data_IF_959512506595
#
_entry.id   IF_959512506595
#
_cell.length_a   1.000
_cell.length_b   1.000
_cell.length_c   1.000
_cell.angle_alpha   90.00
_cell.angle_beta   90.00
_cell.angle_gamma   90.00
#
_symmetry.space_group_name_H-M   'P 1'
#
loop_
_entity.id
_entity.type
_entity.pdbx_description
1 polymer ?
#
# COMPACT_ATOMS: atom_id res chain seq x y z
N UNK A 1 -40.91 35.61 23.31
CA UNK A 1 -41.05 36.87 23.58
C UNK A 1 -41.99 37.11 24.81
N UNK A 2 -42.54 35.78 25.47
CA UNK A 2 -43.63 35.79 25.92
C UNK A 2 -43.58 35.86 27.88
N UNK A 3 -42.12 36.37 27.81
CA UNK A 3 -41.93 37.24 29.11
C UNK A 3 -41.04 38.61 29.40
N UNK A 4 -41.24 39.20 27.93
CA UNK A 4 -40.49 40.47 27.46
C UNK A 4 -41.40 41.54 27.87
N UNK A 5 -40.70 42.46 28.65
CA UNK A 5 -41.67 43.90 29.27
C UNK A 5 -41.70 44.75 28.13
N UNK A 6 -43.07 45.19 27.87
CA UNK A 6 -44.08 45.96 26.86
C UNK A 6 -43.31 47.03 26.43
N UNK A 7 -42.37 47.58 27.09
CA UNK A 7 -41.52 48.79 27.01
C UNK A 7 -39.82 48.35 26.37
N UNK A 8 -39.98 47.23 26.49
CA UNK A 8 -38.74 46.96 25.62
C UNK A 8 -38.88 46.89 24.05
N UNK A 9 -40.13 46.57 24.04
CA UNK A 9 -40.48 46.99 22.41
C UNK A 9 -40.85 48.35 22.15
N UNK A 10 -41.76 48.82 22.84
CA UNK A 10 -42.80 49.99 23.24
C UNK A 10 -41.52 51.18 23.28
N UNK A 11 -41.28 51.76 23.10
CA UNK A 11 -40.31 53.33 23.36
C UNK A 11 -41.05 54.49 23.70
N UNK A 12 -41.71 54.55 24.94
CA UNK A 12 -42.64 55.65 25.00
C UNK A 12 -44.13 55.43 24.99
N UNK A 13 -44.88 56.85 24.79
CA UNK A 13 -46.27 56.27 24.79
C UNK A 13 -46.57 56.25 22.68
N UNK A 14 -45.72 55.74 22.21
CA UNK A 14 -45.50 55.28 20.93
C UNK A 14 -45.90 54.06 20.46
N UNK A 15 -47.41 53.03 20.46
CA UNK A 15 -47.99 52.15 20.07
C UNK A 15 -48.15 51.74 18.64
N UNK A 16 -47.74 52.69 17.74
CA UNK A 16 -47.93 52.41 16.13
C UNK A 16 -47.22 52.04 15.47
N UNK A 17 -47.09 50.90 14.77
CA UNK A 17 -46.45 50.96 13.40
C UNK A 17 -44.92 50.47 13.83
N UNK A 18 -45.20 49.47 14.88
CA UNK A 18 -43.63 48.54 15.28
C UNK A 18 -43.79 47.51 14.11
N UNK A 19 -42.16 47.18 13.54
CA UNK A 19 -42.66 46.51 12.35
C UNK A 19 -42.19 45.13 13.51
N UNK A 20 -43.06 43.98 12.86
CA UNK A 20 -42.88 42.70 13.44
C UNK A 20 -42.16 41.63 12.82
N UNK A 21 -41.09 42.11 11.93
CA UNK A 21 -40.05 41.15 11.81
C UNK A 21 -38.64 40.88 12.64
N UNK A 22 -38.11 40.42 12.79
CA UNK A 22 -37.19 39.50 13.74
C UNK A 22 -36.14 40.97 13.47
N UNK A 23 -35.67 40.96 12.54
CA UNK A 23 -34.91 42.53 11.74
C UNK A 23 -35.25 43.67 12.35
N UNK A 24 -36.61 44.16 12.55
CA UNK A 24 -37.13 45.34 12.87
C UNK A 24 -36.36 45.50 14.35
N UNK A 25 -36.30 44.86 15.11
CA UNK A 25 -35.55 44.84 16.49
C UNK A 25 -34.53 44.31 16.67
N UNK A 26 -33.98 43.33 16.23
CA UNK A 26 -32.58 42.54 16.60
C UNK A 26 -31.36 42.57 15.14
N UNK A 27 -31.66 43.83 14.29
CA UNK A 27 -30.78 43.84 13.30
C UNK A 27 -29.24 44.51 13.85
N UNK A 28 -29.01 44.28 14.80
CA UNK A 28 -27.87 44.43 15.60
C UNK A 28 -27.54 42.96 16.22
N UNK A 29 -28.14 42.28 16.67
CA UNK A 29 -27.97 41.40 17.02
C UNK A 29 -27.89 40.14 16.04
N UNK A 30 -27.98 40.19 14.83
CA UNK A 30 -27.62 39.44 13.64
C UNK A 30 -26.30 39.41 13.55
N UNK A 31 -26.11 38.07 14.19
CA UNK A 31 -24.41 37.86 13.79
C UNK A 31 -24.01 37.72 12.24
N UNK A 32 -25.12 37.49 11.60
CA UNK A 32 -24.71 37.05 10.02
C UNK A 32 -24.78 38.35 9.17
N UNK A 33 -24.88 39.74 9.82
CA UNK A 33 -25.00 40.53 9.06
C UNK A 33 -25.93 40.87 7.36
N UNK A 34 -27.19 40.70 8.17
CA UNK A 34 -27.96 40.68 6.63
C UNK A 34 -27.80 39.40 5.80
N UNK A 35 -26.99 38.56 6.09
CA UNK A 35 -26.45 38.06 4.67
C UNK A 35 -27.58 37.11 4.47
N UNK A 36 -28.09 36.75 5.34
CA UNK A 36 -29.35 35.16 4.95
C UNK A 36 -31.01 36.14 4.55
N UNK A 37 -30.68 37.32 4.37
CA UNK A 37 -32.09 37.90 4.93
C UNK A 37 -33.05 38.18 6.01
N UNK A 38 -34.05 38.33 6.02
CA UNK A 38 -34.95 38.77 7.32
C UNK A 38 -35.71 37.36 7.72
N UNK A 39 -35.83 36.63 7.13
CA UNK A 39 -36.33 34.89 7.37
C UNK A 39 -35.78 34.37 8.87
N UNK A 40 -35.41 35.45 9.66
CA UNK A 40 -34.71 34.02 10.66
C UNK A 40 -35.09 32.66 10.87
N UNK A 41 -36.77 32.40 10.83
CA UNK A 41 -37.08 31.69 11.48
C UNK A 41 -37.20 29.78 10.65
N UNK A 42 -36.33 30.77 9.38
CA UNK A 42 -35.60 29.20 8.33
C UNK A 42 -34.96 28.49 9.01
N UNK A 43 -34.47 29.09 9.84
CA UNK A 43 -33.08 28.56 10.37
C UNK A 43 -32.88 28.79 12.23
N UNK A 44 -33.50 29.39 12.67
CA UNK A 44 -33.91 30.06 14.19
C UNK A 44 -35.40 29.83 14.74
N UNK A 45 -35.06 29.28 16.02
CA UNK A 45 -36.47 29.80 16.69
C UNK A 45 -36.14 30.20 17.89
N UNK A 46 -37.45 30.45 18.18
CA UNK A 46 -37.29 31.73 19.73
C UNK A 46 -37.13 31.04 20.88
N UNK A 47 -37.89 29.63 20.57
CA UNK A 47 -37.75 29.04 22.13
C UNK A 47 -36.25 28.09 22.25
N UNK A 48 -35.38 28.63 20.86
CA UNK A 48 -34.35 27.81 21.17
C UNK A 48 -32.76 28.37 19.97
N UNK A 49 -33.09 29.91 19.73
CA UNK A 49 -32.45 30.57 19.29
C UNK A 49 -30.51 30.27 18.73
N UNK A 50 -30.16 29.48 19.69
CA UNK A 50 -28.70 29.37 19.72
C UNK A 50 -28.40 28.07 18.79
N UNK A 51 -30.07 27.32 19.27
CA UNK A 51 -29.44 26.19 17.99
C UNK A 51 -30.11 26.12 16.40
N UNK A 52 -29.36 26.25 15.57
CA UNK A 52 -29.58 26.75 13.89
C UNK A 52 -30.61 25.42 14.05
N UNK A 53 -31.51 25.25 13.09
CA UNK A 53 -32.44 23.94 12.51
C UNK A 53 -31.51 23.46 10.66
N UNK A 54 -30.89 24.79 10.54
CA UNK A 54 -30.07 24.49 9.29
C UNK A 54 -29.33 23.01 9.53
N UNK A 55 -29.07 21.94 8.83
CA UNK A 55 -28.67 20.46 8.52
C UNK A 55 -27.78 20.70 7.25
N UNK A 56 -26.40 20.40 7.37
CA UNK A 56 -25.71 20.23 6.12
C UNK A 56 -25.67 18.98 5.30
N UNK A 57 -26.46 18.09 6.33
CA UNK A 57 -26.87 16.53 5.63
C UNK A 57 -27.85 16.82 4.71
N UNK A 58 -29.23 17.24 5.22
CA UNK A 58 -30.16 17.57 4.25
C UNK A 58 -30.48 18.91 3.55
N UNK A 59 -29.57 20.08 3.99
CA UNK A 59 -30.49 20.75 3.38
C UNK A 59 -28.99 21.11 2.21
N UNK A 60 -28.03 20.79 2.23
CA UNK A 60 -27.11 20.71 1.10
C UNK A 60 -26.16 19.59 0.60
N UNK A 61 -25.71 19.53 -0.64
CA UNK A 61 -24.95 18.45 -1.05
C UNK A 61 -23.32 18.02 -0.48
N UNK A 62 -23.35 18.73 0.82
CA UNK A 62 -22.23 18.33 1.53
C UNK A 62 -22.45 17.90 2.73
N UNK A 63 -22.63 16.43 3.08
CA UNK A 63 -23.24 16.70 4.40
C UNK A 63 -21.81 16.46 5.72
N UNK A 64 -21.77 17.04 6.58
CA UNK A 64 -20.69 17.01 7.30
C UNK A 64 -20.61 15.44 8.05
N UNK A 65 -19.88 14.97 8.01
CA UNK A 65 -19.43 13.52 8.50
C UNK A 65 -18.02 13.12 8.71
N UNK A 66 -17.73 12.25 9.58
CA UNK A 66 -17.07 12.27 9.91
C UNK A 66 -16.02 13.16 11.07
N UNK A 67 -14.58 13.60 10.94
CA UNK A 67 -14.46 14.96 11.50
C UNK A 67 -14.95 16.06 11.55
N UNK A 68 -15.34 16.36 9.71
CA UNK A 68 -15.80 17.32 9.70
C UNK A 68 -17.38 17.74 10.36
N UNK A 69 -17.81 16.48 11.05
CA UNK A 69 -19.00 17.12 11.92
C UNK A 69 -19.09 18.17 12.95
N UNK A 70 -17.98 17.90 13.55
CA UNK A 70 -17.76 19.33 14.66
C UNK A 70 -17.36 20.60 13.91
N UNK A 71 -17.15 20.34 12.43
CA UNK A 71 -16.47 21.79 11.99
C UNK A 71 -17.89 22.84 12.12
N UNK A 72 -17.14 24.20 12.68
CA UNK A 72 -17.94 25.43 12.75
C UNK A 72 -18.30 26.63 11.36
N UNK A 73 -19.41 26.88 11.16
CA UNK A 73 -19.32 27.52 9.87
C UNK A 73 -18.35 28.27 9.39
N UNK A 74 -17.78 29.23 10.50
CA UNK A 74 -16.90 29.72 9.78
C UNK A 74 -15.23 29.32 9.39
N UNK A 75 -15.09 27.70 9.62
CA UNK A 75 -13.97 26.94 9.37
C UNK A 75 -13.91 26.70 7.89
N UNK A 76 -15.07 26.99 7.03
CA UNK A 76 -15.48 26.62 5.34
C UNK A 76 -15.58 28.53 5.16
N UNK A 77 -16.75 28.86 5.63
CA UNK A 77 -17.18 29.97 4.79
C UNK A 77 -16.21 31.28 4.75
N UNK A 78 -15.64 31.38 6.08
CA UNK A 78 -15.12 32.67 6.76
C UNK A 78 -15.90 33.69 6.97
N UNK A 79 -15.92 35.14 6.15
CA UNK A 79 -16.18 36.20 7.15
C UNK A 79 -17.64 35.67 6.32
N UNK A 80 -17.89 35.22 5.18
CA UNK A 80 -19.10 35.44 3.96
C UNK A 80 -19.84 34.13 4.33
N UNK A 81 -20.47 33.69 4.80
CA UNK A 81 -21.13 32.85 5.44
C UNK A 81 -22.40 31.65 4.06
N UNK A 82 -22.07 32.82 2.99
CA UNK A 82 -23.01 32.55 1.95
C UNK A 82 -22.60 32.17 0.54
N UNK A 83 -20.98 32.06 0.80
CA UNK A 83 -19.46 31.85 -0.63
C UNK A 83 -20.20 30.13 -0.99
N UNK A 84 -20.21 29.29 -1.92
CA UNK A 84 -19.95 29.05 -2.30
C UNK A 84 -19.22 27.95 -2.39
N UNK A 85 -18.64 26.71 -1.65
CA UNK A 85 -17.52 26.02 -1.45
C UNK A 85 -17.36 24.94 -2.26
N UNK A 86 -16.25 24.97 -2.42
CA UNK A 86 -15.69 23.57 -3.63
C UNK A 86 -15.99 22.20 -2.26
N UNK A 87 -16.71 21.27 -3.30
CA UNK A 87 -17.05 20.10 -2.55
C UNK A 87 -15.92 19.15 -2.62
N UNK A 88 -14.93 19.31 -3.65
CA UNK A 88 -13.35 18.53 -3.80
C UNK A 88 -12.56 18.61 -2.80
N UNK A 89 -11.84 17.96 -1.64
CA UNK A 89 -11.13 18.27 -0.87
C UNK A 89 -10.25 18.92 -0.78
N UNK A 90 -8.94 18.87 -2.21
CA UNK A 90 -8.43 19.49 -2.27
C UNK A 90 -8.44 20.56 -2.45
N UNK A 91 -9.53 21.39 -2.40
CA UNK A 91 -9.67 22.89 -2.41
C UNK A 91 -9.62 23.32 -1.35
N UNK A 92 -9.78 22.95 0.08
CA UNK A 92 -9.30 23.09 1.35
C UNK A 92 -8.34 22.92 1.98
N UNK A 93 -7.76 21.20 2.01
CA UNK A 93 -7.04 20.60 2.11
C UNK A 93 -5.25 20.60 1.06
N UNK A 94 -5.48 21.78 0.51
CA UNK A 94 -3.96 21.71 -0.26
C UNK A 94 -2.93 22.08 0.46
N UNK A 95 -2.55 22.69 1.45
CA UNK A 95 -1.34 22.43 2.41
C UNK A 95 -1.41 21.21 3.03
N UNK A 96 -2.05 20.61 3.55
CA UNK A 96 -2.28 19.32 4.02
C UNK A 96 -1.65 18.14 3.03
N UNK A 97 -2.02 18.26 2.23
CA UNK A 97 -1.99 17.01 0.68
C UNK A 97 -0.32 16.86 0.72
N UNK A 98 0.46 15.81 1.33
CA UNK A 98 2.22 15.09 2.01
C UNK A 98 2.01 14.68 0.65
N UNK A 99 1.43 14.49 -0.76
CA UNK A 99 1.37 13.50 -1.84
C UNK A 99 1.55 14.67 -3.06
N UNK A 100 1.66 16.14 -2.98
CA UNK A 100 2.03 17.13 -3.38
C UNK A 100 1.37 17.08 -5.07
N UNK A 101 0.32 16.75 -5.30
CA UNK A 101 -0.41 16.51 -6.22
C UNK A 101 -0.42 15.61 -7.36
N UNK A 102 0.78 14.41 -6.38
CA UNK A 102 1.27 13.49 -7.72
C UNK A 102 -0.31 11.89 -7.64
N UNK A 103 -1.09 12.13 -6.91
CA UNK A 103 -1.84 11.19 -7.00
C UNK A 103 -3.99 11.60 -7.20
N UNK A 104 -3.74 12.89 -8.05
CA UNK A 104 -4.75 13.26 -8.35
C UNK A 104 -5.66 13.97 -6.95
N UNK A 105 -6.73 14.43 -7.51
CA UNK A 105 -7.36 15.21 -6.89
C UNK A 105 -8.91 14.45 -5.87
N UNK A 106 -8.97 13.12 -6.58
CA UNK A 106 -9.97 12.28 -6.04
C UNK A 106 -9.20 11.31 -4.38
N UNK A 107 -8.81 12.23 -3.46
CA UNK A 107 -8.62 11.75 -2.10
C UNK A 107 -9.55 11.18 -1.68
N UNK A 108 -10.71 10.77 -1.59
CA UNK A 108 -11.69 9.48 -1.26
C UNK A 108 -11.42 8.10 -2.09
N UNK A 109 -10.77 8.40 -3.03
CA UNK A 109 -10.42 6.83 -3.81
C UNK A 109 -9.83 6.27 -2.86
N UNK A 110 -8.70 6.53 -1.79
CA UNK A 110 -7.96 5.88 -0.39
C UNK A 110 -8.43 6.66 0.85
N UNK A 111 -8.76 7.72 1.12
CA UNK A 111 -8.91 8.41 2.18
C UNK A 111 -10.22 8.41 2.48
N UNK A 112 -10.63 8.32 3.52
CA UNK A 112 -11.77 8.66 4.09
C UNK A 112 -11.99 9.84 5.41
N UNK A 113 -12.96 11.09 5.06
CA UNK A 113 -13.14 11.74 6.33
C UNK A 113 -13.73 11.40 7.54
N UNK A 114 -13.13 10.25 8.57
CA UNK A 114 -13.86 9.83 9.59
C UNK A 114 -12.43 9.56 10.26
N UNK A 115 -11.66 9.03 9.20
CA UNK A 115 -10.22 8.29 10.01
C UNK A 115 -9.09 8.38 9.08
N UNK A 116 -8.60 10.10 8.42
CA UNK A 116 -7.94 9.78 7.01
C UNK A 116 -6.64 9.15 7.21
N UNK A 117 -6.12 8.84 8.48
CA UNK A 117 -4.50 7.96 8.41
C UNK A 117 -4.76 6.52 8.93
N UNK A 118 -5.95 5.55 9.10
CA UNK A 118 -6.26 4.37 9.64
C UNK A 118 -6.90 3.69 9.11
N UNK A 119 -7.90 4.17 7.65
CA UNK A 119 -8.30 3.26 7.22
C UNK A 119 -7.66 3.77 5.36
N UNK A 120 -6.71 3.68 4.98
CA UNK A 120 -6.11 4.22 3.61
C UNK A 120 -6.02 3.09 3.04
N UNK A 121 -7.51 3.23 1.68
CA UNK A 121 -7.60 1.85 1.03
C UNK A 121 -7.00 1.55 -0.08
N UNK A 122 -6.01 1.36 -0.50
CA UNK A 122 -5.67 1.36 -1.94
C UNK A 122 -5.19 -0.51 -2.03
N UNK A 123 -5.93 -0.80 -3.86
CA UNK A 123 -5.59 -2.09 -4.03
C UNK A 123 -4.94 -2.24 -5.33
N UNK A 124 -3.52 -2.92 -4.84
CA UNK A 124 -2.42 -2.89 -5.72
C UNK A 124 -2.79 -4.27 -6.90
N UNK A 125 -3.66 -5.06 -6.68
CA UNK A 125 -3.95 -5.73 -7.82
C UNK A 125 -4.86 -5.18 -8.95
N UNK A 126 -5.12 -3.56 -8.60
CA UNK A 126 -5.36 -2.46 -9.80
C UNK A 126 -4.21 -2.41 -10.22
N UNK A 127 -2.69 -2.35 -10.11
CA UNK A 127 -1.63 -1.72 -10.62
C UNK A 127 -0.78 -2.76 -11.72
N UNK A 128 -0.19 -2.34 -12.38
CA UNK A 128 0.70 -3.29 -12.72
C UNK A 128 1.69 -3.92 -11.67
N UNK A 129 1.57 -3.71 -10.32
CA UNK A 129 2.69 -4.47 -9.35
C UNK A 129 1.76 -5.24 -8.38
N UNK A 130 1.01 -6.06 -8.57
CA UNK A 130 0.40 -6.59 -7.91
C UNK A 130 0.90 -7.15 -6.47
N UNK A 131 0.37 -7.16 -4.94
CA UNK A 131 1.61 -8.24 -4.12
C UNK A 131 0.93 -9.31 -3.82
N UNK A 132 1.98 -10.12 -4.16
CA UNK A 132 1.50 -11.45 -4.19
C UNK A 132 2.60 -12.31 -2.89
N UNK A 133 2.53 -13.13 -2.45
CA UNK A 133 2.64 -13.71 -1.32
C UNK A 133 2.86 -12.70 -0.21
N UNK A 134 4.32 -13.02 0.49
CA UNK A 134 4.64 -12.27 1.66
C UNK A 134 4.59 -10.39 1.59
N UNK A 135 4.77 -10.48 0.14
CA UNK A 135 4.31 -9.05 -0.11
C UNK A 135 2.98 -8.24 -0.11
N UNK A 136 1.85 -9.02 0.64
CA UNK A 136 0.63 -8.69 0.78
C UNK A 136 0.43 -8.18 2.21
N UNK A 137 0.91 -8.78 2.94
CA UNK A 137 1.35 -7.98 4.52
C UNK A 137 2.13 -7.02 4.69
N UNK A 138 2.91 -6.36 3.75
CA UNK A 138 3.99 -5.63 3.98
C UNK A 138 3.49 -4.19 4.08
N UNK A 139 3.75 -3.37 5.07
CA UNK A 139 3.16 -1.82 4.93
C UNK A 139 3.94 -0.79 3.84
N UNK A 140 2.87 0.04 3.32
CA UNK A 140 3.40 1.12 2.50
C UNK A 140 4.24 1.23 2.66
N UNK A 141 5.17 1.88 3.60
CA UNK A 141 6.15 2.20 3.89
C UNK A 141 7.70 1.44 3.68
N UNK A 142 7.57 0.23 3.84
CA UNK A 142 8.49 -0.95 3.24
C UNK A 142 8.64 -0.95 1.71
N UNK A 143 8.03 -0.28 1.35
CA UNK A 143 8.31 -0.13 -0.76
C UNK A 143 8.52 1.48 -0.66
N UNK A 144 7.62 2.36 -0.29
CA UNK A 144 7.24 3.60 -0.64
C UNK A 144 8.16 4.39 0.72
N UNK A 145 9.43 4.13 0.68
CA UNK A 145 10.50 5.11 1.36
C UNK A 145 9.95 6.84 1.51
N UNK A 146 9.19 7.17 0.26
CA UNK A 146 8.99 8.63 0.36
C UNK A 146 7.13 8.41 -0.02
N UNK A 147 6.51 9.41 -0.06
CA UNK A 147 5.22 10.02 0.35
C UNK A 147 5.08 9.70 -1.63
N UNK A 148 5.83 9.81 -2.41
CA UNK A 148 5.74 9.85 -3.69
C UNK A 148 5.90 8.63 -3.72
N UNK A 149 4.40 7.97 -4.08
CA UNK A 149 4.31 6.45 -4.35
C UNK A 149 4.44 6.05 -5.72
N UNK A 150 4.41 6.96 -6.83
CA UNK A 150 5.23 6.29 -7.76
C UNK A 150 6.56 6.46 -8.38
N UNK A 151 7.48 6.45 -7.49
CA UNK A 151 8.91 6.19 -7.40
C UNK A 151 9.53 5.03 -7.06
N UNK A 152 8.79 3.91 -6.35
CA UNK A 152 9.10 2.80 -6.18
C UNK A 152 9.44 2.00 -7.01
N UNK A 153 10.16 1.03 -7.42
CA UNK A 153 10.80 0.35 -8.05
C UNK A 153 10.15 -1.12 -8.21
N UNK A 154 9.62 -1.61 -9.11
CA UNK A 154 8.81 -3.23 -9.05
C UNK A 154 9.91 -4.26 -9.47
N UNK A 155 11.19 -3.91 -9.77
CA UNK A 155 11.74 -5.47 -10.05
C UNK A 155 12.40 -6.32 -8.46
N UNK A 156 12.41 -7.05 -8.71
CA UNK A 156 12.81 -8.08 -7.33
C UNK A 156 14.48 -7.44 -6.60
N UNK A 157 15.01 -6.78 -7.54
CA UNK A 157 16.32 -6.23 -7.48
C UNK A 157 16.60 -4.97 -7.03
N UNK A 158 15.22 -4.33 -7.49
CA UNK A 158 15.40 -2.52 -6.98
C UNK A 158 15.29 -2.68 -5.17
N UNK A 159 14.40 -3.65 -4.46
CA UNK A 159 14.49 -3.70 -3.10
C UNK A 159 15.48 -5.07 -2.24
N UNK A 160 15.67 -6.15 -3.18
CA UNK A 160 16.09 -7.24 -2.84
C UNK A 160 18.06 -7.17 -3.43
N UNK A 161 18.16 -5.95 -4.23
CA UNK A 161 19.94 -6.05 -4.84
C UNK A 161 20.50 -7.31 -3.51
N UNK A 162 20.82 -6.63 -1.60
CA UNK A 162 21.80 -6.82 -0.92
C UNK A 162 21.34 -8.52 -0.59
N UNK A 163 20.32 -8.59 -0.90
CA UNK A 163 19.82 -10.43 -0.45
C UNK A 163 20.10 -11.03 -1.64
N UNK A 164 21.26 -10.73 -2.95
CA UNK A 164 21.03 -11.78 -4.09
C UNK A 164 23.00 -12.06 -3.70
N UNK A 165 22.96 -13.69 -3.15
CA UNK A 165 23.59 -14.69 -2.82
C UNK A 165 23.89 -15.03 -4.48
N UNK A 166 23.80 -14.98 -5.53
CA UNK A 166 24.22 -15.58 -6.92
C UNK A 166 25.29 -14.42 -6.69
N UNK A 167 24.95 -13.48 -6.88
CA UNK A 167 26.34 -12.05 -7.03
C UNK A 167 25.75 -11.79 -8.38
N UNK A 168 24.37 -11.97 -9.35
CA UNK A 168 24.59 -11.49 -10.40
C UNK A 168 24.57 -12.15 -11.28
N UNK A 169 24.92 -13.68 -10.99
CA UNK A 169 25.61 -14.99 -11.97
C UNK A 169 24.14 -14.78 -12.96
N UNK A 170 23.33 -14.94 -12.13
CA UNK A 170 21.79 -15.22 -12.97
C UNK A 170 21.11 -13.85 -13.23
N UNK A 171 21.12 -13.60 -14.48
CA UNK A 171 20.45 -12.32 -15.02
C UNK A 171 19.04 -12.44 -13.95
N UNK A 172 18.72 -10.87 -13.46
CA UNK A 172 18.16 -10.66 -12.79
C UNK A 172 16.74 -11.03 -13.14
N UNK A 173 16.16 -12.17 -13.05
CA UNK A 173 14.92 -12.65 -13.13
C UNK A 173 14.86 -13.88 -11.69
N UNK A 174 14.69 -13.33 -10.74
CA UNK A 174 14.80 -13.82 -9.79
C UNK A 174 13.17 -14.95 -9.80
N UNK A 175 12.38 -14.69 -9.79
CA UNK A 175 11.08 -15.20 -10.75
C UNK A 175 11.41 -16.40 -11.11
N UNK A 176 11.99 -16.48 -12.26
CA UNK A 176 12.28 -17.89 -12.68
C UNK A 176 12.65 -19.05 -11.85
N UNK A 177 13.08 -18.97 -11.03
CA UNK A 177 13.58 -19.82 -9.87
C UNK A 177 13.04 -19.98 -8.46
N UNK A 178 12.70 -18.71 -7.99
CA UNK A 178 12.35 -18.38 -6.71
C UNK A 178 10.78 -17.92 -6.80
N UNK A 179 9.95 -18.01 -5.56
CA UNK A 179 8.43 -17.37 -5.47
C UNK A 179 8.75 -16.85 -3.73
N UNK A 180 7.77 -15.97 -4.27
CA UNK A 180 7.33 -14.33 -2.98
C UNK A 180 6.17 -15.69 -1.90
N UNK A 181 6.21 -16.32 -2.40
CA UNK A 181 4.89 -17.21 -1.65
C UNK A 181 5.74 -18.40 -0.66
N UNK A 182 7.51 -18.37 -0.82
CA UNK A 182 8.66 -19.19 -0.37
C UNK A 182 9.56 -19.38 -0.89
N UNK A 183 10.26 -18.22 -0.68
CA UNK A 183 11.42 -17.88 -1.55
C UNK A 183 12.89 -19.31 -1.60
N UNK A 184 12.97 -19.58 -0.14
CA UNK A 184 13.47 -21.22 -0.03
C UNK A 184 13.44 -22.40 -0.72
N UNK A 185 11.99 -22.46 -1.53
CA UNK A 185 11.76 -23.11 -2.13
C UNK A 185 12.44 -22.83 -3.56
N UNK A 186 13.00 -23.79 -4.16
CA UNK A 186 13.95 -22.67 -5.47
C UNK A 186 13.79 -24.36 -6.77
N UNK A 187 12.80 -23.33 -7.94
CA UNK A 187 12.51 -24.59 -8.62
C UNK A 187 13.58 -24.73 -9.77
N UNK A 188 15.23 -25.43 -9.32
CA UNK A 188 16.20 -26.05 -10.32
C UNK A 188 16.23 -26.60 -10.68
N UNK A 189 16.07 -27.41 -11.62
CA UNK A 189 16.47 -28.68 -12.52
C UNK A 189 17.66 -28.82 -12.83
N UNK A 190 18.95 -29.30 -12.54
CA UNK A 190 19.99 -29.43 -13.47
C UNK A 190 20.49 -30.38 -14.78
N UNK A 191 19.18 -30.97 -14.64
CA UNK A 191 19.16 -32.46 -15.52
C UNK A 191 18.36 -31.07 -17.40
N UNK A 192 17.79 -29.88 -16.59
CA UNK A 192 17.37 -28.96 -17.86
C UNK A 192 18.16 -27.92 -17.97
N UNK A 193 18.66 -27.26 -17.14
CA UNK A 193 19.41 -25.90 -16.67
C UNK A 193 20.39 -26.00 -17.05
N UNK A 194 21.68 -27.24 -16.71
CA UNK A 194 23.03 -27.22 -16.78
C UNK A 194 22.98 -28.66 -17.60
N UNK A 195 24.43 -28.90 -17.80
CA UNK A 195 24.88 -30.37 -18.35
C UNK A 195 25.40 -31.12 -17.49
N UNK A 196 24.50 -31.10 -16.49
CA UNK A 196 24.90 -31.83 -15.41
C UNK A 196 24.04 -32.73 -14.94
N UNK A 197 23.12 -33.51 -15.34
CA UNK A 197 21.96 -34.40 -14.54
C UNK A 197 22.25 -35.08 -13.45
N UNK A 198 21.42 -34.53 -11.98
CA UNK A 198 21.60 -35.64 -11.21
C UNK A 198 20.76 -36.38 -11.18
N UNK A 199 21.56 -37.71 -11.09
CA UNK A 199 20.88 -39.15 -11.73
C UNK A 199 21.02 -40.10 -10.18
N UNK A 200 20.38 -40.97 -9.79
CA UNK A 200 20.81 -42.06 -8.99
C UNK A 200 20.70 -41.91 -7.34
N UNK A 201 21.77 -41.88 -6.74
CA UNK A 201 22.09 -41.66 -5.17
C UNK A 201 22.03 -40.25 -5.33
N UNK A 202 22.61 -38.96 -6.67
CA UNK A 202 22.41 -37.78 -6.45
C UNK A 202 21.08 -36.73 -7.32
N UNK A 203 20.15 -37.64 -7.11
CA UNK A 203 19.66 -37.18 -7.44
C UNK A 203 18.40 -36.21 -6.29
N UNK A 204 18.82 -36.75 -4.56
CA UNK A 204 18.50 -36.60 -3.18
C UNK A 204 19.13 -35.29 -2.92
N UNK A 205 20.68 -35.51 -3.33
CA UNK A 205 21.53 -34.24 -2.76
C UNK A 205 20.85 -33.31 -2.87
N UNK A 206 21.20 -32.09 -1.53
CA UNK A 206 20.79 -30.71 -1.70
C UNK A 206 21.65 -29.83 -2.45
N UNK A 207 21.60 -28.53 -2.45
CA UNK A 207 22.61 -27.86 -3.09
C UNK A 207 23.74 -27.50 -2.41
N UNK A 208 23.99 -27.57 -1.14
CA UNK A 208 25.07 -27.35 -0.46
C UNK A 208 26.05 -28.18 -0.01
N UNK A 209 25.02 -29.63 -0.65
CA UNK A 209 26.52 -30.60 -0.42
C UNK A 209 27.20 -30.97 -1.20
N UNK A 210 27.39 -30.33 -2.81
CA UNK A 210 28.29 -30.35 -3.53
C UNK A 210 28.77 -28.42 -3.44
N UNK A 211 28.14 -27.68 -3.48
CA UNK A 211 27.76 -26.06 -3.53
C UNK A 211 28.62 -25.12 -1.96
N UNK A 212 28.89 -26.22 -1.37
CA UNK A 212 30.01 -25.53 -0.04
C UNK A 212 30.05 -24.12 0.27
N UNK A 213 30.64 -23.44 -0.84
CA UNK A 213 30.60 -22.14 -0.79
C UNK A 213 29.17 -21.43 -0.75
N UNK A 214 29.15 -20.20 0.35
CA UNK A 214 27.44 -19.85 0.12
C UNK A 214 27.08 -19.01 -1.13
N UNK A 215 27.96 -18.81 -1.81
CA UNK A 215 27.71 -18.13 -3.21
C UNK A 215 27.87 -19.02 -4.52
N UNK A 216 26.92 -18.89 -4.98
CA UNK A 216 26.91 -19.91 -6.46
C UNK A 216 27.54 -18.85 -7.54
N UNK A 217 28.28 -17.75 -7.17
CA UNK A 217 29.17 -17.05 -8.11
C UNK A 217 30.26 -17.94 -9.19
N UNK A 218 30.25 -19.24 -8.02
CA UNK A 218 31.68 -19.76 -8.18
C UNK A 218 31.27 -21.06 -7.92
N UNK A 219 29.95 -21.55 -8.80
CA UNK A 219 29.26 -22.78 -8.53
C UNK A 219 29.78 -23.52 -9.67
N UNK A 220 30.52 -23.13 -10.70
CA UNK A 220 31.15 -24.24 -11.60
C UNK A 220 32.32 -24.94 -10.46
N UNK A 221 31.42 -26.57 -10.64
CA UNK A 221 32.35 -27.60 -9.76
C UNK A 221 33.10 -28.14 -11.03
N UNK A 222 33.73 -29.29 -10.92
CA UNK A 222 34.04 -30.65 -11.61
C UNK A 222 33.04 -31.46 -11.98
N UNK A 223 32.68 -31.65 -12.97
CA UNK A 223 31.61 -32.76 -13.05
C UNK A 223 32.58 -34.74 -13.50
N UNK A 224 33.21 -34.54 -13.01
CA UNK A 224 34.02 -35.95 -13.36
C UNK A 224 33.68 -36.37 -12.22
N UNK A 225 33.67 -37.61 -12.07
CA UNK A 225 33.18 -38.46 -10.94
C UNK A 225 34.63 -38.67 -10.43
N UNK A 226 35.53 -38.75 -9.98
CA UNK A 226 37.09 -38.53 -9.70
C UNK A 226 37.21 -37.13 -8.78
N UNK A 227 36.58 -36.36 -9.38
CA UNK A 227 36.95 -34.90 -8.88
C UNK A 227 36.26 -34.88 -7.65
N UNK A 228 35.08 -35.48 -7.21
CA UNK A 228 34.65 -35.53 -6.08
C UNK A 228 34.59 -36.75 -5.32
N UNK A 229 34.76 -37.73 -5.94
CA UNK A 229 35.20 -39.06 -5.28
C UNK A 229 36.76 -39.56 -5.10
N UNK A 230 37.74 -38.56 -5.41
CA UNK A 230 39.11 -39.03 -5.13
C UNK A 230 39.80 -39.72 -4.13
N UNK A 231 39.14 -39.49 -2.67
CA UNK A 231 39.16 -39.89 -1.49
C UNK A 231 38.29 -41.57 -1.25
N UNK A 232 36.98 -41.92 -2.34
CA UNK A 232 36.46 -42.93 -1.89
C UNK A 232 36.56 -43.96 -3.25
N UNK A 233 37.86 -43.75 -3.90
CA UNK A 233 38.37 -44.53 -4.97
C UNK A 233 39.09 -45.65 -3.88
N UNK A 234 38.47 -46.87 -4.23
CA UNK A 234 38.89 -48.30 -3.24
C UNK A 234 39.65 -48.40 -4.46
N UNK A 235 40.16 -48.23 -5.64
CA UNK A 235 41.08 -48.70 -6.62
C UNK A 235 42.42 -48.11 -6.25
N UNK A 236 42.19 -47.02 -5.75
CA UNK A 236 43.74 -46.64 -5.37
C UNK A 236 44.19 -45.97 -7.01
N UNK A 237 43.40 -45.79 -8.14
CA UNK A 237 43.71 -45.27 -9.32
C UNK A 237 44.29 -46.48 -10.18
N UNK A 238 43.92 -47.13 -9.78
CA UNK A 238 44.40 -49.08 -10.53
C UNK A 238 43.64 -48.66 -11.96
N UNK A 239 42.40 -48.33 -12.42
CA UNK A 239 41.49 -48.38 -13.22
C UNK A 239 41.15 -47.11 -13.81
N UNK A 240 41.77 -45.97 -14.16
CA UNK A 240 41.95 -44.59 -14.20
C UNK A 240 40.97 -43.90 -13.61
N UNK A 241 40.23 -43.21 -14.24
CA UNK A 241 39.38 -41.59 -13.43
C UNK A 241 37.89 -42.19 -14.01
N UNK A 242 37.87 -42.55 -15.19
CA UNK A 242 36.31 -42.57 -16.01
C UNK A 242 35.31 -43.88 -15.07
N UNK A 243 34.94 -43.28 -14.19
CA UNK A 243 34.48 -44.64 -13.03
C UNK A 243 32.83 -44.81 -13.62
N UNK A 244 32.49 -44.08 -15.10
CA UNK A 244 31.02 -43.95 -15.45
C UNK A 244 31.34 -45.88 -16.46
N UNK A 245 33.01 -46.10 -16.72
CA UNK A 245 33.20 -47.03 -17.38
C UNK A 245 32.53 -48.73 -16.78
N UNK A 246 32.29 -48.48 -15.76
CA UNK A 246 31.74 -49.70 -15.12
C UNK A 246 31.08 -49.30 -13.82
N UNK A 247 30.90 -48.39 -13.32
CA UNK A 247 30.00 -47.66 -12.43
C UNK A 247 28.52 -46.91 -12.57
N UNK A 248 27.32 -47.27 -12.11
CA UNK A 248 26.84 -45.92 -12.51
C UNK A 248 26.07 -45.03 -10.89
N UNK A 249 25.60 -44.16 -11.24
CA UNK A 249 25.52 -42.66 -10.19
C UNK A 249 24.15 -43.31 -8.95
N UNK A 250 23.71 -44.91 -9.26
CA UNK A 250 22.56 -45.75 -8.59
C UNK A 250 22.82 -46.04 -7.43
N UNK A 251 24.48 -46.60 -7.67
CA UNK A 251 25.38 -47.11 -6.85
C UNK A 251 26.70 -47.74 -6.76
N UNK A 252 27.65 -47.81 -5.94
CA UNK A 252 29.18 -48.03 -6.59
C UNK A 252 29.37 -49.36 -6.24
N UNK A 253 28.66 -50.18 -5.72
CA UNK A 253 28.98 -51.30 -5.03
C UNK A 253 28.62 -52.59 -6.22
N UNK A 254 28.37 -52.29 -6.96
CA UNK A 254 28.34 -53.39 -8.15
C UNK A 254 29.04 -52.36 -9.58
N UNK A 255 29.93 -53.57 -10.06
CA UNK A 255 29.92 -52.87 -11.32
C UNK A 255 29.21 -53.78 -12.32
N UNK A 256 29.54 -53.18 -13.47
CA UNK A 256 28.84 -53.65 -14.95
C UNK A 256 30.19 -53.76 -15.95
N UNK A 257 29.92 -54.81 -16.80
CA UNK A 257 30.96 -55.12 -17.78
C UNK A 257 30.67 -54.25 -18.84
N UNK A 258 30.30 -53.28 -19.66
CA UNK A 258 30.23 -52.85 -20.99
C UNK A 258 30.63 -54.06 -22.26
N UNK A 259 29.87 -54.77 -22.45
CA UNK A 259 30.37 -56.41 -23.80
C UNK A 259 30.35 -54.61 -24.83
N UNK A 260 31.85 -54.45 -25.40
CA UNK A 260 31.86 -53.31 -26.76
C UNK A 260 30.91 -54.66 -27.77
N UNK A 261 30.04 -54.11 -28.35
CA UNK A 261 29.57 -54.84 -29.85
C UNK A 261 30.60 -54.57 -30.19
N UNK A 262 31.08 -55.67 -30.76
CA UNK A 262 32.28 -55.34 -32.02
C UNK A 262 31.50 -54.87 -32.88
#
# INVERSE_FOLDING_TARGET
>A
HTNVPCANCHLGEYYKNIGLGCNDCHAIQDVHRGRFGAMCSDCHNEDGWKKARFDHDTSTRFPLKGAHAKAECADCHGGALTSKISKVCETCHTAQDVHRGQLGKACETCHNDTAWDQDVLFDHGLTDYPLIGLHAVAACEACHETRAYKEAGSRCSDCHAGDDVHAGRFTVRCESCHSPNGWRRVAFDHGKQTKFALTGAHAKTGCYDCHRRKSVADASLPTSCYACHAKQDVHRGAFGRDCADCHTTSTFKTAFIRQKKK
#
